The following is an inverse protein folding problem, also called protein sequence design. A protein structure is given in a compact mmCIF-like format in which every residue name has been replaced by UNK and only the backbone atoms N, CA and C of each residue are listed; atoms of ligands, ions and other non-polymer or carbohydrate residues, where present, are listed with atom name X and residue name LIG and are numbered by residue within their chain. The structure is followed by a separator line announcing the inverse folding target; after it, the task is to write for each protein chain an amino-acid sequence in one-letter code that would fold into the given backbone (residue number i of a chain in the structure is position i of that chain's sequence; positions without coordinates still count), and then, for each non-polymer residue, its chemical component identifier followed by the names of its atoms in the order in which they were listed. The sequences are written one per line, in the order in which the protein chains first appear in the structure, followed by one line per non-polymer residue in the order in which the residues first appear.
data_IF_168650397911
#
_entry.id   IF_168650397911
#
_cell.length_a   1.000
_cell.length_b   1.000
_cell.length_c   1.000
_cell.angle_alpha   90.00
_cell.angle_beta   90.00
_cell.angle_gamma   90.00
#
_symmetry.space_group_name_H-M   'P 1'
#
loop_
_entity.id
_entity.type
_entity.pdbx_description
1 polymer ?
#
# COMPACT_ATOMS: atom_id res chain seq x y z
N UNK A 1 4.74 -7.95 -11.98
CA UNK A 1 3.91 -8.54 -11.90
C UNK A 1 4.83 -9.73 -12.53
N UNK A 2 5.62 -10.72 -12.26
CA UNK A 2 6.38 -12.05 -12.79
C UNK A 2 5.39 -12.76 -13.40
N UNK A 3 5.66 -13.41 -15.06
CA UNK A 3 5.35 -14.90 -15.36
C UNK A 3 6.05 -15.80 -15.38
N UNK A 4 6.67 -15.80 -16.86
CA UNK A 4 7.74 -16.62 -17.09
C UNK A 4 8.50 -17.08 -16.67
N UNK A 5 9.52 -15.56 -15.90
CA UNK A 5 10.41 -15.31 -15.03
C UNK A 5 10.56 -16.45 -13.93
N UNK A 6 9.07 -16.87 -13.55
CA UNK A 6 8.99 -17.32 -12.01
C UNK A 6 8.25 -18.77 -12.32
N UNK A 7 7.48 -19.10 -13.59
CA UNK A 7 6.74 -20.31 -13.70
C UNK A 7 7.67 -21.32 -14.45
N UNK A 8 8.84 -20.90 -15.26
CA UNK A 8 9.66 -21.94 -16.08
C UNK A 8 10.87 -21.35 -16.47
N UNK A 9 11.13 -19.83 -15.72
CA UNK A 9 12.17 -19.82 -15.49
C UNK A 9 13.29 -20.55 -14.43
N UNK A 10 15.00 -20.29 -15.30
CA UNK A 10 15.77 -21.13 -14.33
C UNK A 10 16.27 -20.43 -13.51
N UNK A 11 16.04 -19.19 -12.99
CA UNK A 11 16.32 -18.00 -12.24
C UNK A 11 15.18 -17.63 -10.59
N UNK A 12 14.30 -17.94 -11.01
CA UNK A 12 12.69 -18.06 -10.30
C UNK A 12 13.18 -16.75 -8.93
N UNK A 13 13.93 -17.47 -8.22
CA UNK A 13 13.77 -16.97 -7.23
C UNK A 13 14.75 -14.93 -7.56
N UNK A 14 15.69 -14.99 -8.34
CA UNK A 14 16.71 -13.97 -8.49
C UNK A 14 16.00 -12.68 -9.08
N UNK A 15 14.97 -13.39 -9.83
CA UNK A 15 13.84 -12.52 -10.44
C UNK A 15 13.33 -11.75 -9.24
N UNK A 16 12.87 -12.44 -8.76
CA UNK A 16 11.70 -11.91 -7.30
C UNK A 16 12.90 -10.94 -6.72
N UNK A 17 14.18 -11.12 -6.47
CA UNK A 17 14.75 -10.34 -6.00
C UNK A 17 15.13 -8.96 -6.60
N UNK A 18 15.67 -9.14 -7.64
CA UNK A 18 15.82 -8.18 -8.84
C UNK A 18 14.82 -6.76 -9.17
N UNK A 19 13.24 -7.42 -8.76
CA UNK A 19 12.66 -6.81 -8.87
C UNK A 19 11.95 -6.11 -7.76
N UNK A 20 12.39 -6.75 -6.58
CA UNK A 20 12.05 -5.92 -5.44
C UNK A 20 12.90 -5.11 -4.89
N UNK A 21 14.06 -4.90 -5.26
CA UNK A 21 15.32 -4.23 -5.23
C UNK A 21 14.75 -2.79 -6.53
N UNK A 22 14.37 -3.03 -7.59
CA UNK A 22 13.88 -2.42 -8.17
C UNK A 22 12.78 -1.42 -7.85
N UNK A 23 11.67 -2.27 -7.93
CA UNK A 23 10.80 -1.67 -6.98
C UNK A 23 11.34 -0.49 -5.51
N UNK A 24 11.86 -1.18 -4.42
CA UNK A 24 12.36 -0.51 -3.44
C UNK A 24 13.29 0.79 -3.75
N UNK A 25 13.94 0.68 -4.51
CA UNK A 25 14.78 1.85 -5.18
C UNK A 25 13.74 2.87 -5.81
N UNK A 26 12.95 2.83 -6.56
CA UNK A 26 12.11 3.66 -7.40
C UNK A 26 11.12 3.95 -6.29
N UNK A 27 11.08 3.77 -4.96
CA UNK A 27 10.39 4.40 -4.17
C UNK A 27 10.64 5.61 -3.64
N UNK A 28 11.84 5.14 -3.13
CA UNK A 28 13.01 6.40 -2.86
C UNK A 28 13.30 7.24 -3.27
N UNK A 29 13.03 7.46 -4.70
CA UNK A 29 12.92 8.63 -5.63
C UNK A 29 11.91 9.43 -5.93
N UNK A 30 11.25 9.00 -4.76
CA UNK A 30 9.76 9.61 -5.06
C UNK A 30 8.66 9.35 -5.89
N UNK A 31 7.57 9.24 -5.69
CA UNK A 31 6.81 8.75 -6.77
C UNK A 31 6.06 9.58 -7.79
N UNK A 32 5.85 9.29 -8.97
CA UNK A 32 5.10 10.30 -10.24
C UNK A 32 4.40 11.13 -9.81
N UNK A 33 3.71 11.68 -8.23
CA UNK A 33 2.63 12.67 -7.90
C UNK A 33 1.92 12.42 -7.92
N UNK A 34 1.00 10.98 -8.40
CA UNK A 34 -0.25 10.90 -8.63
C UNK A 34 -1.29 10.97 -7.17
N UNK A 35 -0.99 11.12 -6.30
CA UNK A 35 -1.63 11.38 -4.80
C UNK A 35 -2.29 12.33 -4.83
N UNK A 36 -1.40 13.38 -5.14
CA UNK A 36 -1.66 14.82 -5.19
C UNK A 36 -3.14 15.74 -6.34
N UNK A 37 -3.05 15.03 -7.27
CA UNK A 37 -4.47 14.60 -7.87
C UNK A 37 -5.47 13.76 -8.00
N UNK A 38 -5.37 13.35 -6.36
CA UNK A 38 -6.63 12.26 -6.32
C UNK A 38 -7.87 12.75 -6.48
N UNK A 39 -8.64 12.60 -6.75
CA UNK A 39 -10.24 13.36 -6.75
C UNK A 39 -11.18 12.96 -5.57
N UNK A 40 -11.18 13.61 -4.27
CA UNK A 40 -11.87 13.08 -2.85
C UNK A 40 -13.78 13.59 -3.30
N UNK A 41 -14.23 12.66 -3.41
CA UNK A 41 -15.85 13.08 -3.81
C UNK A 41 -16.67 12.38 -2.26
N UNK A 42 -16.29 11.75 -1.40
CA UNK A 42 -16.90 11.76 -0.14
C UNK A 42 -16.11 11.64 0.92
N UNK A 43 -16.69 11.84 2.23
CA UNK A 43 -16.18 12.48 3.67
C UNK A 43 -14.92 10.70 3.99
N UNK A 44 -15.24 9.53 3.56
CA UNK A 44 -14.25 8.57 3.87
C UNK A 44 -13.01 9.19 3.14
N UNK A 45 -13.26 9.69 2.01
CA UNK A 45 -11.82 9.81 1.35
C UNK A 45 -11.09 10.88 1.62
N UNK A 46 -11.80 12.29 2.26
CA UNK A 46 -11.48 13.39 2.86
C UNK A 46 -11.07 12.78 4.54
N UNK A 47 -11.67 12.12 4.89
CA UNK A 47 -10.83 11.78 6.40
C UNK A 47 -9.12 10.83 6.23
N UNK A 48 -9.55 10.10 5.04
CA UNK A 48 -8.37 9.40 4.96
C UNK A 48 -7.04 9.85 4.28
N UNK A 49 -7.40 11.37 3.70
CA UNK A 49 -6.59 12.47 3.26
C UNK A 49 -5.56 13.17 4.00
N UNK A 50 -6.96 13.75 5.05
CA UNK A 50 -6.22 14.37 6.21
C UNK A 50 -5.38 13.19 7.46
N UNK A 51 -5.51 12.07 7.86
CA UNK A 51 -4.80 11.09 8.26
C UNK A 51 -3.03 11.09 7.83
N UNK A 52 -3.32 10.81 6.31
CA UNK A 52 -2.03 10.88 5.37
C UNK A 52 -1.41 12.36 5.78
N UNK A 53 -1.93 13.36 5.57
CA UNK A 53 -1.12 14.68 5.81
C UNK A 53 -0.78 14.67 6.75
N UNK A 54 -1.21 13.98 7.89
CA UNK A 54 -0.75 14.14 9.38
C UNK A 54 0.08 13.14 9.75
N UNK A 55 0.09 11.85 9.11
CA UNK A 55 1.13 10.85 8.58
C UNK A 55 2.56 11.30 8.38
N UNK A 56 2.37 12.22 7.74
CA UNK A 56 3.35 12.38 6.60
C UNK A 56 4.23 13.61 7.35
N UNK A 57 3.70 14.69 8.14
CA UNK A 57 4.05 15.26 8.92
C UNK A 57 5.09 14.77 10.39
N UNK A 58 4.65 13.67 10.69
CA UNK A 58 5.30 13.02 11.94
C UNK A 58 6.43 12.00 11.30
N UNK A 59 7.90 12.30 11.94
CA UNK A 59 8.37 11.32 12.00
C UNK A 59 7.95 9.97 12.32
N UNK A 60 8.51 9.05 11.87
CA UNK A 60 8.52 7.97 11.54
C UNK A 60 7.07 6.78 12.13
N UNK A 61 5.97 7.61 11.94
CA UNK A 61 4.61 7.35 11.58
C UNK A 61 4.48 6.32 11.06
N UNK A 62 2.81 5.64 11.90
CA UNK A 62 2.40 4.20 11.24
C UNK A 62 0.63 4.82 10.81
N UNK A 63 -0.03 4.42 10.00
CA UNK A 63 -1.30 4.55 9.91
C UNK A 63 -2.04 3.17 10.38
N UNK A 64 -3.01 3.00 10.97
CA UNK A 64 -3.48 1.80 11.63
C UNK A 64 -5.54 2.17 10.80
N UNK A 65 -5.69 1.00 10.61
CA UNK A 65 -6.83 1.22 9.34
C UNK A 65 -7.20 0.10 9.37
N UNK A 66 -8.84 0.17 10.52
CA UNK A 66 -10.06 -1.39 10.88
C UNK A 66 -10.83 -0.98 9.86
N UNK A 67 -10.95 -2.01 8.84
CA UNK A 67 -12.16 -2.04 7.92
C UNK A 67 -12.56 -3.45 7.71
N UNK A 68 -13.67 -3.55 7.35
CA UNK A 68 -14.48 -4.55 6.99
C UNK A 68 -14.76 -4.99 5.95
N UNK A 69 -14.46 -4.03 4.71
CA UNK A 69 -14.95 -4.52 3.52
C UNK A 69 -13.20 -3.96 2.21
N UNK A 70 -12.40 -3.48 3.10
CA UNK A 70 -11.37 -2.78 2.58
C UNK A 70 -11.09 -1.33 2.18
N UNK A 71 -12.37 -1.36 2.05
CA UNK A 71 -12.12 -0.02 1.59
C UNK A 71 -11.17 1.46 1.98
N UNK A 72 -11.16 1.87 3.33
CA UNK A 72 -10.39 2.82 3.77
C UNK A 72 -8.68 2.62 3.52
N UNK A 73 -8.67 1.08 3.89
CA UNK A 73 -7.32 0.50 3.68
C UNK A 73 -6.73 0.88 2.06
N UNK A 74 -7.71 0.46 0.88
CA UNK A 74 -7.20 0.87 -0.01
C UNK A 74 -7.32 2.38 -0.76
N UNK A 75 -8.53 2.93 0.14
CA UNK A 75 -7.98 4.39 -0.25
C UNK A 75 -7.14 5.50 0.82
N UNK A 76 -6.54 4.96 1.27
CA UNK A 76 -5.31 4.98 2.14
C UNK A 76 -3.97 4.99 1.41
N UNK A 77 -4.11 3.54 0.65
CA UNK A 77 -2.62 3.14 -0.25
C UNK A 77 -2.81 4.00 -1.57
N UNK A 78 -3.57 4.35 -1.97
CA UNK A 78 -3.96 4.85 -2.96
C UNK A 78 -3.49 6.23 -2.87
N UNK A 79 -3.36 7.32 -1.96
CA UNK A 79 -2.83 8.32 -1.64
C UNK A 79 -1.11 8.56 -1.29
N UNK A 80 -0.85 7.32 -1.49
CA UNK A 80 0.65 7.05 -1.18
C UNK A 80 1.03 8.02 0.30
N UNK A 81 1.16 7.54 1.07
CA UNK A 81 1.40 7.72 2.39
C UNK A 81 2.98 7.78 2.26
N UNK A 82 3.94 8.87 2.44
CA UNK A 82 5.25 9.21 2.01
C UNK A 82 6.20 8.02 2.62
N UNK A 83 6.38 7.51 4.16
CA UNK A 83 6.66 6.95 4.93
C UNK A 83 6.15 6.31 5.78
N UNK A 84 5.05 6.39 5.79
CA UNK A 84 4.34 5.81 6.96
C UNK A 84 3.55 4.11 6.32
N UNK A 85 3.83 3.21 6.98
CA UNK A 85 3.62 1.55 6.95
C UNK A 85 2.11 2.33 7.41
N UNK A 86 0.87 1.22 6.25
CA UNK A 86 -0.47 1.05 6.47
C UNK A 86 -0.29 0.08 7.54
N UNK A 87 -1.19 -0.69 8.32
CA UNK A 87 -1.89 -1.48 8.88
C UNK A 87 -3.13 -1.64 9.19
N UNK A 88 -3.45 -2.83 8.06
CA UNK A 88 -4.86 -2.78 7.89
C UNK A 88 -5.69 -4.39 8.88
N UNK A 89 -6.26 -3.51 9.77
CA UNK A 89 -7.13 -5.37 10.47
C UNK A 89 -8.34 -5.05 9.90
N UNK A 90 -8.96 -6.23 9.82
CA UNK A 90 -9.86 -6.94 9.45
C UNK A 90 -10.38 -8.46 9.78
N UNK A 91 -11.29 -8.43 10.04
CA UNK A 91 -12.22 -9.90 10.69
C UNK A 91 -12.08 -10.60 9.28
N UNK A 92 -11.84 -10.22 8.43
CA UNK A 92 -12.21 -11.07 7.09
C UNK A 92 -11.26 -11.75 6.57
N UNK A 93 -10.70 -13.28 6.34
CA UNK A 93 -9.50 -13.52 5.78
C UNK A 93 -9.36 -13.26 3.97
N UNK A 94 -10.72 -13.46 3.25
CA UNK A 94 -10.43 -12.57 2.32
C UNK A 94 -9.96 -11.48 2.02
N UNK A 95 -10.59 -10.57 2.97
CA UNK A 95 -10.61 -9.11 2.59
C UNK A 95 -9.13 -8.85 2.97
N UNK A 96 -8.42 -9.85 3.96
CA UNK A 96 -6.53 -9.77 4.32
C UNK A 96 -5.99 -9.90 2.91
N UNK A 97 -6.56 -11.21 2.00
CA UNK A 97 -5.93 -11.34 1.34
C UNK A 97 -5.93 -10.52 -0.05
N UNK A 98 -7.15 -9.80 -0.08
CA UNK A 98 -7.11 -8.79 -0.94
C UNK A 98 -6.60 -7.82 -0.63
N UNK A 99 -6.23 -7.26 0.69
CA UNK A 99 -5.47 -6.06 0.67
C UNK A 99 -3.75 -6.63 0.62
N UNK A 100 -3.59 -7.74 0.39
CA UNK A 100 -1.87 -8.28 -0.06
C UNK A 100 -1.34 -7.59 -1.10
N UNK A 101 -2.19 -7.10 -2.46
CA UNK A 101 -1.74 -6.36 -3.47
C UNK A 101 -1.87 -5.23 -3.37
N UNK A 102 -2.19 -4.50 -2.22
CA UNK A 102 -2.37 -2.83 -2.31
C UNK A 102 -1.06 -2.12 -1.73
N UNK A 103 -0.66 -1.43 -2.03
CA UNK A 103 0.70 -0.91 -1.69
C UNK A 103 0.63 -0.17 -0.93
N UNK A 104 2.11 -0.61 0.01
CA UNK A 104 2.34 -0.37 1.17
C UNK A 104 1.41 -0.69 2.56
N UNK A 105 0.47 -1.71 2.18
CA UNK A 105 -0.79 -2.21 2.88
C UNK A 105 -0.18 -3.49 3.93
N UNK A 106 -0.11 -3.85 4.78
CA UNK A 106 0.45 -5.04 5.86
C UNK A 106 -0.98 -5.12 6.33
N UNK A 107 -1.35 -6.59 5.87
CA UNK A 107 -3.28 -6.75 6.30
C UNK A 107 -3.07 -7.85 7.11
N UNK A 108 -3.88 -7.51 9.02
CA UNK A 108 -3.94 -8.25 9.77
C UNK A 108 -5.03 -8.52 10.24
N UNK A 109 -5.43 -10.23 9.95
CA UNK A 109 -6.62 -10.53 10.46
C UNK A 109 -6.86 -10.56 12.24
N UNK A 110 -7.69 -9.58 12.65
CA UNK A 110 -8.40 -9.82 13.74
C UNK A 110 -9.69 -11.05 14.27
#
# INVERSE_FOLDING_TARGET
MLSGETSIGQYPVECVEVLNRVATRNERSGGAGYAESAILEDARQKTVASAVVLANSLARSKIIVFTRHGRMARNTSNLRPERAIIFAFTPSEEVRRQLSICWGVCPVRI
#
